data_IF_754025680979
#
_entry.id   IF_754025680979
#
_cell.length_a   1.000
_cell.length_b   1.000
_cell.length_c   1.000
_cell.angle_alpha   90.00
_cell.angle_beta   90.00
_cell.angle_gamma   90.00
#
_symmetry.space_group_name_H-M   'P 1'
#
loop_
_entity.id
_entity.type
_entity.pdbx_description
1 polymer ?
#
# COMPACT_ATOMS: atom_id res chain seq x y z
N UNK A 1 3.89 -0.40 2.62
CA UNK A 1 4.91 0.48 3.20
C UNK A 1 4.83 0.41 4.91
N UNK A 2 5.64 0.27 5.84
CA UNK A 2 5.40 0.03 6.85
C UNK A 2 4.99 1.94 8.06
N UNK A 3 4.67 1.67 8.37
CA UNK A 3 4.69 2.85 9.89
C UNK A 3 4.21 2.43 10.89
N UNK A 4 5.55 1.97 11.94
CA UNK A 4 5.03 1.65 13.19
C UNK A 4 4.62 0.39 13.10
N UNK A 5 2.97 0.13 13.95
CA UNK A 5 2.16 -0.55 13.69
C UNK A 5 1.10 -0.83 12.36
N UNK A 6 1.49 0.27 11.76
CA UNK A 6 0.22 -0.01 10.61
C UNK A 6 1.64 -0.24 9.54
N UNK A 7 0.52 -0.80 8.17
CA UNK A 7 1.39 -1.15 6.67
C UNK A 7 -0.21 -0.96 5.92
N UNK A 8 0.27 0.37 5.30
CA UNK A 8 -0.73 0.67 4.03
C UNK A 8 -0.03 -0.09 2.42
N UNK A 9 -1.40 0.11 2.11
CA UNK A 9 -1.54 -0.76 0.42
C UNK A 9 -1.79 -0.10 -0.06
N UNK A 10 -1.92 -0.26 -1.39
CA UNK A 10 -2.92 0.17 -2.18
C UNK A 10 -2.99 -1.17 -3.22
N UNK A 11 -4.59 -1.39 -3.81
CA UNK A 11 -5.23 -2.44 -4.63
C UNK A 11 -5.13 -1.07 -5.83
N UNK A 12 -4.10 -1.83 -6.71
CA UNK A 12 -3.66 -1.08 -8.02
C UNK A 12 -4.88 -1.36 -9.10
N UNK A 13 -5.37 -2.37 -9.36
CA UNK A 13 -6.54 -2.93 -10.17
C UNK A 13 -7.96 -2.35 -9.67
N UNK A 14 -7.58 -1.65 -8.55
CA UNK A 14 -9.43 -1.12 -7.92
C UNK A 14 -9.90 -1.95 -6.79
N UNK A 15 -11.77 -1.46 -7.02
CA UNK A 15 -12.76 -2.33 -6.26
C UNK A 15 -12.58 -3.35 -6.66
N UNK A 16 -12.26 -3.88 -7.96
CA UNK A 16 -12.37 -5.37 -8.49
C UNK A 16 -11.77 -6.14 -8.61
N UNK A 17 -10.37 -5.59 -7.57
CA UNK A 17 -9.62 -6.60 -6.37
C UNK A 17 -10.20 -7.76 -5.81
N UNK A 18 -10.10 -9.04 -6.52
CA UNK A 18 -11.13 -10.12 -5.34
C UNK A 18 -10.56 -10.00 -3.99
N UNK A 19 -9.14 -9.35 -3.45
CA UNK A 19 -8.91 -9.85 -2.12
C UNK A 19 -9.25 -9.09 -1.43
N UNK A 20 -9.64 -7.06 -2.08
CA UNK A 20 -10.32 -6.68 -1.23
C UNK A 20 -11.61 -6.47 -1.22
N UNK A 21 -12.38 -7.27 -2.01
CA UNK A 21 -14.10 -7.93 -1.74
C UNK A 21 -13.85 -9.19 -0.20
N UNK A 22 -12.58 -9.81 -0.51
CA UNK A 22 -12.54 -10.60 0.98
C UNK A 22 -11.59 -9.84 2.07
N UNK A 23 -11.17 -8.85 2.22
CA UNK A 23 -11.04 -8.05 3.64
C UNK A 23 -12.16 -7.61 3.82
N UNK A 24 -13.51 -7.05 3.02
CA UNK A 24 -14.45 -6.18 3.08
C UNK A 24 -15.33 -7.18 4.07
N UNK A 25 -15.36 -8.15 3.92
CA UNK A 25 -15.87 -9.54 4.35
C UNK A 25 -15.63 -9.90 5.61
N UNK A 26 -14.31 -10.57 5.60
CA UNK A 26 -13.46 -10.97 6.64
C UNK A 26 -12.07 -9.81 6.54
N UNK A 27 -11.85 -8.69 7.48
CA UNK A 27 -10.76 -8.08 7.77
C UNK A 27 -9.50 -8.73 8.12
N UNK A 28 -9.16 -9.79 8.93
CA UNK A 28 -8.70 -10.28 9.52
C UNK A 28 -7.48 -10.91 8.47
N UNK A 29 -6.61 -10.78 8.66
CA UNK A 29 -5.50 -10.38 7.66
C UNK A 29 -3.95 -11.10 8.12
N UNK A 30 -2.91 -11.94 7.30
CA UNK A 30 -1.71 -11.89 7.87
C UNK A 30 -0.75 -11.44 6.45
N UNK A 31 0.46 -10.28 6.75
CA UNK A 31 1.43 -9.85 6.39
C UNK A 31 2.76 -10.66 6.53
N UNK A 32 3.05 -11.03 5.74
CA UNK A 32 4.79 -11.57 5.08
C UNK A 32 5.46 -9.90 5.03
N UNK A 33 6.27 -9.23 6.34
CA UNK A 33 6.94 -8.39 5.55
C UNK A 33 8.55 -8.68 5.94
N UNK A 34 9.19 -8.06 5.30
CA UNK A 34 10.59 -8.39 5.81
C UNK A 34 11.40 -8.53 6.82
N UNK A 35 10.61 -8.19 7.91
CA UNK A 35 11.16 -8.77 9.67
C UNK A 35 10.12 -9.73 9.76
N UNK A 36 9.42 -9.74 9.18
CA UNK A 36 8.16 -11.21 9.99
C UNK A 36 7.55 -11.07 9.26
N UNK A 37 6.42 -12.44 9.80
CA UNK A 37 4.69 -12.38 9.63
C UNK A 37 3.87 -11.78 10.71
N UNK A 38 2.80 -10.78 10.55
CA UNK A 38 1.84 -10.12 11.07
C UNK A 38 0.79 -10.71 11.13
N UNK A 39 0.44 -10.94 12.00
CA UNK A 39 -1.39 -10.75 12.25
C UNK A 39 -2.01 -9.38 12.18
N UNK A 40 -3.20 -9.28 11.71
CA UNK A 40 -3.75 -7.70 11.94
C UNK A 40 -4.99 -7.99 11.42
N UNK A 41 -5.72 -6.54 11.28
CA UNK A 41 -7.51 -6.29 10.42
C UNK A 41 -6.86 -5.12 9.30
N UNK A 42 -7.25 -5.66 8.41
CA UNK A 42 -7.41 -4.41 7.38
C UNK A 42 -8.61 -3.96 7.27
N UNK A 43 -8.51 -2.70 6.39
CA UNK A 43 -9.84 -1.92 6.30
C UNK A 43 -9.19 -0.90 4.65
N UNK A 44 -10.22 -0.39 3.95
CA UNK A 44 -9.97 0.25 3.24
C UNK A 44 -10.23 1.85 3.16
N UNK A 45 -9.40 3.03 3.46
CA UNK A 45 -9.39 4.30 3.65
C UNK A 45 -9.90 4.93 2.12
N UNK A 46 -10.20 6.03 2.57
CA UNK A 46 -10.92 7.47 1.70
C UNK A 46 -9.95 8.58 2.05
N UNK A 47 -10.53 9.84 1.06
CA UNK A 47 -10.23 10.63 1.58
C UNK A 47 -11.17 11.60 2.39
N UNK A 48 -10.72 11.96 3.94
CA UNK A 48 -11.43 12.44 5.01
C UNK A 48 -11.22 11.75 6.28
N UNK A 49 -10.54 10.03 5.81
CA UNK A 49 -10.20 9.08 6.91
C UNK A 49 -9.33 10.03 7.90
N UNK A 50 -8.92 10.03 8.96
CA UNK A 50 -7.37 10.41 9.79
C UNK A 50 -6.28 10.05 9.15
N UNK A 51 -6.16 8.64 8.74
CA UNK A 51 -5.20 7.70 8.03
C UNK A 51 -4.54 8.22 7.10
N UNK A 52 -5.59 8.96 5.69
CA UNK A 52 -5.23 8.83 4.51
C UNK A 52 -4.24 9.82 4.43
N UNK A 53 -4.01 10.82 4.91
CA UNK A 53 -2.88 11.64 4.49
C UNK A 53 -1.75 11.08 4.68
N UNK A 54 -1.36 10.51 6.19
CA UNK A 54 -0.31 9.84 6.63
C UNK A 54 -0.39 8.65 5.78
N UNK A 55 -0.93 7.85 4.92
CA UNK A 55 -0.77 6.68 4.33
C UNK A 55 -0.25 7.17 3.21
N UNK A 56 -0.82 8.21 2.50
CA UNK A 56 -0.76 8.76 1.21
C UNK A 56 0.85 9.24 1.06
N UNK A 57 1.13 10.14 2.17
CA UNK A 57 2.37 10.82 2.42
C UNK A 57 3.87 9.68 2.85
N UNK A 58 3.36 8.34 3.16
CA UNK A 58 4.46 7.02 3.56
C UNK A 58 4.37 6.36 2.12
N UNK A 59 3.07 6.32 1.43
CA UNK A 59 2.98 5.51 0.45
C UNK A 59 3.68 6.30 -1.32
N UNK A 60 3.39 7.09 -0.93
CA UNK A 60 3.80 8.03 -2.18
C UNK A 60 5.34 8.94 -2.30
N UNK A 61 5.49 8.93 -0.94
CA UNK A 61 6.27 10.14 -0.94
C UNK A 61 7.84 9.52 -0.09
N UNK A 62 7.58 7.98 0.09
CA UNK A 62 8.71 7.22 0.41
C UNK A 62 9.58 6.69 -0.97
N UNK A 63 10.78 6.44 -1.63
CA UNK A 63 10.90 5.30 -2.55
C UNK A 63 12.07 4.48 -2.06
N UNK A 64 11.85 3.40 -2.05
CA UNK A 64 13.00 2.37 -1.63
C UNK A 64 13.87 1.88 -2.89
N UNK A 65 14.95 0.91 -2.85
CA UNK A 65 15.55 0.63 -3.58
C UNK A 65 14.66 -0.60 -4.74
N UNK A 66 13.91 -0.77 -4.43
CA UNK A 66 13.06 -1.93 -4.91
C UNK A 66 12.11 -1.28 -6.34
N UNK A 67 11.68 0.08 -5.86
CA UNK A 67 10.91 0.96 -6.05
C UNK A 67 10.95 0.92 -7.92
N UNK A 68 12.42 0.76 -7.83
CA UNK A 68 13.51 1.64 -8.98
C UNK A 68 13.37 0.15 -9.96
N UNK A 69 13.28 -0.65 -9.33
CA UNK A 69 13.52 -2.31 -10.88
C UNK A 69 11.60 -2.23 -10.65
N UNK A 70 10.85 -2.24 -10.03
CA UNK A 70 9.53 -1.93 -10.29
C UNK A 70 9.34 -0.77 -11.42
N UNK A 71 9.79 -0.02 -11.05
CA UNK A 71 9.32 1.41 -12.11
C UNK A 71 9.47 0.91 -13.72
N UNK A 72 10.37 0.22 -13.82
CA UNK A 72 11.36 -0.25 -15.36
C UNK A 72 10.36 -1.14 -16.02
N UNK A 73 9.90 -2.24 -14.97
CA UNK A 73 8.47 -3.33 -15.38
C UNK A 73 7.16 -1.94 -16.10
N UNK A 74 6.88 -0.97 -15.02
CA UNK A 74 5.79 -0.57 -15.37
C UNK A 74 5.47 0.80 -16.54
N UNK A 75 6.90 1.79 -16.48
CA UNK A 75 7.32 2.63 -17.43
C UNK A 75 8.01 2.50 -17.92
N UNK A 76 7.93 2.77 -19.11
CA UNK A 76 9.28 3.18 -20.71
C UNK A 76 10.42 3.84 -19.99
N UNK A 77 11.84 3.66 -20.62
CA UNK A 77 12.92 4.68 -19.94
C UNK A 77 13.83 4.36 -18.50
N UNK A 78 14.07 4.99 -17.94
CA UNK A 78 15.06 5.15 -17.47
C UNK A 78 14.06 5.47 -15.85
N UNK A 79 14.32 4.62 -14.81
CA UNK A 79 13.29 5.09 -13.40
C UNK A 79 14.07 6.30 -12.89
N UNK A 80 12.89 6.99 -11.89
CA UNK A 80 13.94 8.22 -11.47
C UNK A 80 13.03 8.33 -10.42
N UNK A 81 13.44 9.19 -9.15
CA UNK A 81 13.06 9.40 -8.28
C UNK A 81 11.05 9.80 -8.28
N UNK A 82 11.30 11.27 -9.33
CA UNK A 82 9.73 11.46 -9.60
C UNK A 82 8.96 10.67 -10.39
N UNK A 83 9.69 10.22 -11.28
CA UNK A 83 8.74 8.54 -12.04
C UNK A 83 8.13 7.58 -11.16
N UNK A 84 8.65 7.29 -9.74
CA UNK A 84 8.03 6.48 -8.90
C UNK A 84 7.35 7.07 -8.10
N UNK A 85 7.31 8.27 -7.62
CA UNK A 85 6.36 9.23 -7.05
C UNK A 85 5.17 8.93 -7.50
N UNK A 86 5.81 9.61 -8.60
CA UNK A 86 4.32 9.42 -9.84
C UNK A 86 3.27 7.99 -10.03
N UNK A 87 4.24 7.15 -10.28
CA UNK A 87 3.31 5.89 -10.19
C UNK A 87 2.70 5.42 -8.98
N UNK A 88 3.39 5.71 -7.58
CA UNK A 88 2.95 5.39 -6.19
C UNK A 88 1.40 6.28 -6.32
N UNK A 89 1.37 6.95 -6.62
CA UNK A 89 0.60 8.71 -6.80
C UNK A 89 -0.72 7.76 -7.48
N UNK A 90 -0.56 7.80 -8.64
CA UNK A 90 -1.46 6.93 -9.88
C UNK A 90 -2.19 5.75 -8.87
N UNK A 91 -1.46 5.18 -8.60
CA UNK A 91 -1.78 3.68 -7.60
C UNK A 91 -2.90 3.85 -6.08
N UNK A 92 -2.37 4.71 -5.90
CA UNK A 92 -2.75 5.30 -4.58
C UNK A 92 -4.30 5.62 -5.02
N UNK A 93 -4.28 7.32 -5.81
CA UNK A 93 -5.40 7.67 -5.80
C UNK A 93 -6.25 6.82 -7.34
N UNK A 94 -6.01 6.16 -7.79
CA UNK A 94 -6.55 5.62 -8.57
C UNK A 94 -7.01 4.25 -8.48
N UNK A 95 -6.49 3.57 -7.50
CA UNK A 95 -6.87 2.28 -6.56
C UNK A 95 -7.43 2.43 -6.05
N UNK A 96 -7.44 1.57 -4.67
CA UNK A 96 -8.23 1.28 -3.57
C UNK A 96 -7.04 1.36 -2.61
N UNK A 97 -6.97 2.44 -1.22
CA UNK A 97 -5.94 2.40 -0.58
C UNK A 97 -6.58 2.07 0.38
N UNK A 98 -5.40 1.12 1.57
CA UNK A 98 -6.13 0.61 2.24
C UNK A 98 -5.35 0.45 3.60
N UNK A 99 -5.54 0.67 4.93
CA UNK A 99 -4.48 0.31 6.40
C UNK A 99 -4.70 -1.15 6.32
N UNK A 100 -3.65 -1.42 7.15
CA UNK A 100 -3.51 -2.89 8.16
C UNK A 100 -3.06 -2.31 9.51
N UNK A 101 -3.63 -2.77 10.38
CA UNK A 101 -3.09 -2.67 11.58
C UNK A 101 -2.43 -3.63 12.29
N UNK A 102 -1.55 -3.64 12.71
CA UNK A 102 -1.03 -5.14 13.01
C UNK A 102 -0.82 -5.22 14.44
N UNK A 103 -1.35 -6.47 14.79
CA UNK A 103 -1.32 -6.70 16.74
C UNK A 103 0.00 -7.21 16.90
N UNK A 104 0.13 -8.73 15.95
CA UNK A 104 1.39 -9.69 16.31
C UNK A 104 2.08 -10.29 15.41
N UNK A 105 3.01 -10.21 16.00
CA UNK A 105 4.07 -11.05 15.22
C UNK A 105 4.08 -12.44 15.21
N UNK A 106 4.09 -13.30 14.28
CA UNK A 106 3.59 -14.53 14.34
C UNK A 106 4.95 -15.39 14.19
#
# INVERSE_FOLDING_TARGET
>A
MRDGNRAYLAAITGRHTLWVKNIQVNPSVSLRLTDGTYTGAARVIAPGDPVYEAAHERFCGVVHPFDYLENVFHRKGLPSRRKIVELHRAWFEGGTPLVVELDTRA
#
